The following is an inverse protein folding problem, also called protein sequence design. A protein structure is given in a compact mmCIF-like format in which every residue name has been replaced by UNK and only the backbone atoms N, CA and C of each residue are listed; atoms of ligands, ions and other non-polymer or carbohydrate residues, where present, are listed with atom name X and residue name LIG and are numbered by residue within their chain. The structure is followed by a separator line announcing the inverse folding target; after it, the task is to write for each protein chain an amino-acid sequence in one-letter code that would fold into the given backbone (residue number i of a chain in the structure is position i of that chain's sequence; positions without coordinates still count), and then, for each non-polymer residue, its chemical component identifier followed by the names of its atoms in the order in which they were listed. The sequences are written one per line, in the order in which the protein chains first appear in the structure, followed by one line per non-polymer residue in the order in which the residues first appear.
data_IF_389889101697
#
_entry.id   IF_389889101697
#
_cell.length_a   1.000
_cell.length_b   1.000
_cell.length_c   1.000
_cell.angle_alpha   90.00
_cell.angle_beta   90.00
_cell.angle_gamma   90.00
#
_symmetry.space_group_name_H-M   'P 1'
#
loop_
_entity.id
_entity.type
_entity.pdbx_description
1 polymer ?
#
# COMPACT_ATOMS: atom_id res chain seq x y z
N UNK A 1 30.56 15.62 14.80
CA UNK A 1 30.32 14.54 14.03
C UNK A 1 28.97 13.46 14.61
N UNK A 2 28.31 13.47 15.30
CA UNK A 2 26.96 12.58 15.97
C UNK A 2 25.72 12.82 15.46
N UNK A 3 25.55 14.34 14.96
CA UNK A 3 24.51 14.46 14.24
C UNK A 3 24.09 13.78 12.43
N UNK A 4 25.52 14.26 11.70
CA UNK A 4 25.32 13.92 10.48
C UNK A 4 25.14 12.66 10.24
N UNK A 5 25.56 11.75 10.63
CA UNK A 5 25.35 10.48 11.08
C UNK A 5 24.12 9.53 11.36
N UNK A 6 23.50 10.26 11.96
CA UNK A 6 21.85 10.12 12.39
C UNK A 6 20.74 10.69 11.29
N UNK A 7 21.23 11.42 10.81
CA UNK A 7 20.67 12.17 9.90
C UNK A 7 20.05 10.79 8.64
N UNK A 8 21.37 10.45 8.37
CA UNK A 8 21.60 9.36 7.17
C UNK A 8 20.57 8.26 7.50
N UNK A 9 19.96 7.50 8.67
CA UNK A 9 19.43 6.91 9.09
C UNK A 9 17.63 6.90 8.93
N UNK A 10 17.36 7.98 8.44
CA UNK A 10 15.81 8.48 8.21
C UNK A 10 15.97 8.34 6.65
N UNK A 11 14.79 7.55 6.42
CA UNK A 11 14.37 7.82 4.92
C UNK A 11 12.69 8.53 4.47
N UNK A 12 12.66 9.19 4.23
CA UNK A 12 10.72 9.96 4.42
C UNK A 12 11.16 11.28 3.30
N UNK A 13 9.91 10.52 2.27
CA UNK A 13 9.73 11.63 1.35
C UNK A 13 8.40 12.42 1.09
N UNK A 14 7.67 13.48 0.77
CA UNK A 14 6.47 13.66 0.56
C UNK A 14 6.68 14.74 -0.86
N UNK A 15 5.14 14.14 -1.94
CA UNK A 15 5.66 15.09 -3.35
C UNK A 15 4.41 15.02 -3.65
N UNK A 16 3.89 15.94 -3.80
CA UNK A 16 2.95 16.37 -4.64
C UNK A 16 2.66 16.76 -6.32
N UNK A 17 1.96 15.96 -6.93
CA UNK A 17 1.42 16.94 -8.85
C UNK A 17 1.86 18.71 -7.96
N UNK A 18 3.00 19.43 -8.55
CA UNK A 18 3.01 20.85 -8.76
C UNK A 18 2.04 21.55 -9.60
N UNK A 19 1.63 21.17 -10.44
CA UNK A 19 0.33 21.30 -11.37
C UNK A 19 -0.73 20.14 -11.72
N UNK A 20 -1.65 20.31 -12.26
CA UNK A 20 -2.94 19.49 -12.97
C UNK A 20 -1.96 18.67 -14.35
N UNK A 21 -2.06 17.37 -14.55
CA UNK A 21 -1.11 16.66 -14.97
C UNK A 21 -2.25 15.46 -15.78
N UNK A 22 -2.08 15.31 -17.14
CA UNK A 22 -2.56 13.71 -17.74
C UNK A 22 -1.71 12.89 -17.94
N UNK A 23 -1.62 11.61 -17.57
CA UNK A 23 -0.58 11.08 -17.60
C UNK A 23 -1.68 9.98 -18.90
N UNK A 24 -0.41 9.64 -19.74
CA UNK A 24 -0.86 8.33 -20.34
C UNK A 24 -0.67 7.18 -20.11
N UNK A 25 -1.58 6.10 -20.60
CA UNK A 25 -1.82 4.39 -20.28
C UNK A 25 -0.25 3.55 -19.99
N UNK A 26 0.24 3.48 -18.99
CA UNK A 26 1.42 2.68 -18.55
C UNK A 26 2.67 4.45 -18.13
N UNK A 27 2.18 5.23 -18.44
CA UNK A 27 3.17 6.50 -17.88
C UNK A 27 3.46 6.35 -16.35
N UNK A 28 4.57 6.64 -15.76
CA UNK A 28 5.20 6.80 -14.63
C UNK A 28 4.87 8.28 -13.88
N UNK A 29 4.29 8.55 -12.65
CA UNK A 29 3.83 9.44 -12.29
C UNK A 29 4.87 10.43 -11.63
N UNK A 30 5.11 11.57 -12.13
CA UNK A 30 5.89 12.22 -11.56
C UNK A 30 5.59 14.03 -10.40
N UNK A 31 5.77 13.44 -9.15
CA UNK A 31 5.62 13.78 -8.53
C UNK A 31 6.74 15.60 -8.13
N UNK A 32 6.34 16.20 -8.86
CA UNK A 32 7.40 17.14 -8.91
C UNK A 32 7.81 18.32 -7.99
N UNK A 33 6.48 18.43 -6.96
CA UNK A 33 6.76 19.56 -5.88
C UNK A 33 6.68 18.41 -4.97
N UNK A 34 8.20 18.43 -4.42
CA UNK A 34 8.97 17.94 -3.50
C UNK A 34 8.72 18.85 -2.54
N UNK A 35 7.90 18.47 -0.85
CA UNK A 35 8.08 19.09 0.47
C UNK A 35 9.05 18.36 1.50
N UNK A 36 9.26 17.39 1.33
CA UNK A 36 10.20 16.70 2.07
C UNK A 36 10.93 15.23 1.36
N UNK A 37 12.00 15.84 1.41
CA UNK A 37 13.12 14.60 1.01
C UNK A 37 14.10 14.20 2.00
N UNK A 38 13.69 13.71 3.31
CA UNK A 38 15.13 13.30 3.78
C UNK A 38 15.45 11.82 3.27
N UNK A 39 16.76 11.46 3.27
CA UNK A 39 17.52 10.59 2.70
C UNK A 39 17.80 10.57 1.25
N UNK A 40 17.05 11.35 0.66
CA UNK A 40 17.43 12.23 -0.52
C UNK A 40 17.09 10.41 -1.83
N UNK A 41 16.06 9.58 -0.91
CA UNK A 41 15.92 8.57 -1.83
C UNK A 41 14.24 8.73 -3.38
N UNK A 42 13.94 9.85 -3.10
CA UNK A 42 12.84 9.98 -4.03
C UNK A 42 13.82 11.18 -4.88
N UNK A 43 13.55 11.02 -6.29
CA UNK A 43 13.77 11.54 -7.62
C UNK A 43 12.69 12.30 -8.11
N UNK A 44 12.18 13.63 -8.40
CA UNK A 44 11.10 13.81 -8.86
C UNK A 44 11.39 13.99 -10.19
N UNK A 45 12.21 13.94 -11.09
CA UNK A 45 13.02 13.93 -11.94
C UNK A 45 11.94 12.74 -12.91
N UNK A 46 12.02 11.88 -12.54
CA UNK A 46 11.75 10.16 -12.85
C UNK A 46 10.67 9.68 -12.38
N UNK A 47 10.48 10.21 -10.63
CA UNK A 47 8.74 9.86 -10.38
C UNK A 47 9.19 8.72 -9.52
N UNK A 48 10.29 8.20 -9.36
CA UNK A 48 10.89 7.07 -8.59
C UNK A 48 11.54 7.35 -7.31
N UNK A 49 11.03 6.41 -6.17
CA UNK A 49 11.95 5.89 -4.92
C UNK A 49 12.65 4.76 -5.39
N UNK A 50 14.31 5.16 -4.80
CA UNK A 50 15.20 4.18 -4.81
C UNK A 50 15.11 3.54 -3.54
N UNK A 51 15.00 2.72 -2.53
CA UNK A 51 15.19 1.90 -1.06
C UNK A 51 16.74 2.18 -0.92
N UNK A 52 17.73 3.32 0.17
CA UNK A 52 18.46 3.45 0.15
C UNK A 52 19.83 2.30 0.76
N UNK A 53 18.27 1.65 1.62
CA UNK A 53 18.85 0.71 2.75
C UNK A 53 17.76 -0.55 2.38
N UNK A 54 18.05 -1.95 2.80
CA UNK A 54 17.04 -2.69 3.37
C UNK A 54 16.42 -2.37 4.56
N UNK A 55 14.96 -2.86 4.57
CA UNK A 55 14.10 -2.41 5.31
C UNK A 55 12.22 -2.86 4.90
N UNK A 56 11.73 -2.15 6.15
CA UNK A 56 9.96 -2.16 5.62
C UNK A 56 9.86 -0.61 5.65
N UNK A 57 9.21 -0.02 4.44
CA UNK A 57 8.58 0.87 3.96
C UNK A 57 7.59 1.15 3.31
N UNK A 58 6.62 2.23 3.98
CA UNK A 58 5.74 2.48 4.12
C UNK A 58 5.65 3.48 3.15
N UNK A 59 4.42 3.10 1.58
CA UNK A 59 4.23 4.19 1.03
C UNK A 59 2.34 4.49 1.12
N UNK A 60 1.98 5.76 0.84
CA UNK A 60 0.77 6.07 0.75
C UNK A 60 0.58 7.27 -0.43
N UNK A 61 -0.22 6.59 -1.06
CA UNK A 61 -0.82 7.72 -2.12
C UNK A 61 -2.05 7.69 -2.63
N UNK A 62 -2.77 9.05 -2.95
CA UNK A 62 -3.79 9.92 -3.21
C UNK A 62 -4.06 10.59 -4.10
N UNK A 63 -5.24 10.34 -4.86
CA UNK A 63 -5.67 10.87 -6.23
C UNK A 63 -6.92 11.48 -5.80
N UNK A 64 -7.09 13.39 -6.56
CA UNK A 64 -8.07 13.70 -6.52
C UNK A 64 -8.19 13.67 -8.18
N UNK A 65 -9.46 13.09 -8.51
CA UNK A 65 -10.17 12.76 -9.90
C UNK A 65 -10.92 13.93 -10.21
N UNK A 66 -10.78 14.88 -11.22
CA UNK A 66 -12.13 15.86 -11.73
C UNK A 66 -13.65 15.13 -12.01
N UNK A 67 -14.55 15.71 -12.37
CA UNK A 67 -15.88 15.22 -12.77
C UNK A 67 -15.62 14.61 -14.12
N UNK A 68 -16.26 13.95 -14.66
CA UNK A 68 -15.84 13.21 -15.85
C UNK A 68 -14.47 12.29 -15.98
N UNK A 69 -13.60 12.51 -14.87
CA UNK A 69 -12.14 11.63 -15.09
C UNK A 69 -12.45 10.45 -14.21
N UNK A 70 -11.71 9.70 -14.72
CA UNK A 70 -11.14 7.70 -14.01
C UNK A 70 -9.48 8.11 -13.76
N UNK A 71 -9.23 7.10 -12.65
CA UNK A 71 -7.62 7.14 -12.02
C UNK A 71 -7.60 5.55 -11.66
N UNK A 72 -6.60 5.11 -12.13
CA UNK A 72 -5.69 3.96 -11.51
C UNK A 72 -4.47 3.82 -11.72
N UNK A 73 -4.20 3.99 -10.57
CA UNK A 73 -2.90 4.00 -10.11
C UNK A 73 -2.42 2.38 -9.44
N UNK A 74 -1.15 2.23 -10.00
CA UNK A 74 -0.43 1.12 -9.05
C UNK A 74 0.81 1.32 -9.11
N UNK A 75 1.01 0.81 -7.81
CA UNK A 75 2.10 1.35 -6.91
C UNK A 75 3.40 -0.49 -7.60
N UNK A 76 4.34 -0.13 -8.39
CA UNK A 76 5.21 -0.82 -8.53
C UNK A 76 6.44 -1.13 -7.80
N UNK A 77 7.04 -1.51 -7.59
CA UNK A 77 8.31 -2.63 -6.96
C UNK A 77 9.51 -3.30 -8.56
N UNK A 78 10.05 -2.67 -9.09
CA UNK A 78 10.97 -3.05 -10.06
C UNK A 78 10.21 -3.66 -11.00
N UNK A 79 9.11 -2.92 -12.05
CA UNK A 79 7.91 -3.23 -12.49
C UNK A 79 7.64 -3.95 -12.09
N UNK A 80 7.28 -4.56 -11.22
CA UNK A 80 5.87 -5.89 -10.77
C UNK A 80 4.76 -4.58 -9.52
N UNK A 81 3.72 -5.08 -9.87
CA UNK A 81 2.47 -4.58 -9.13
C UNK A 81 2.21 -5.19 -8.27
N UNK A 82 2.42 -4.39 -7.08
CA UNK A 82 2.32 -4.66 -5.39
C UNK A 82 0.88 -3.96 -4.61
N UNK A 83 0.60 -3.06 -5.60
CA UNK A 83 -0.51 -2.49 -4.80
C UNK A 83 -1.30 -1.37 -5.61
N UNK A 84 -3.13 -1.44 -5.72
CA UNK A 84 -3.59 -0.87 -6.71
C UNK A 84 -4.54 0.09 -5.88
N UNK A 85 -4.79 1.54 -6.57
CA UNK A 85 -6.13 2.47 -6.26
C UNK A 85 -6.76 2.71 -7.49
N UNK A 86 -8.03 2.77 -7.40
CA UNK A 86 -9.08 3.47 -8.30
C UNK A 86 -10.14 4.00 -7.95
N UNK A 87 -10.75 5.24 -8.94
CA UNK A 87 -11.39 6.09 -8.79
C UNK A 87 -11.89 6.26 -10.38
N UNK A 88 -13.95 6.03 -10.50
CA UNK A 88 -14.27 6.51 -11.77
C UNK A 88 -15.09 7.67 -11.30
N UNK A 89 -15.09 8.33 -11.97
CA UNK A 89 -15.85 10.14 -11.66
C UNK A 89 -16.43 10.72 -12.99
N UNK A 90 -16.57 8.90 -14.06
CA UNK A 90 -16.87 9.41 -15.17
C UNK A 90 -18.70 9.72 -15.32
N UNK A 91 -19.31 9.50 -14.04
CA UNK A 91 -20.60 9.74 -13.95
C UNK A 91 -20.73 11.28 -12.92
N UNK A 92 -20.08 11.64 -12.57
CA UNK A 92 -20.32 12.77 -11.50
C UNK A 92 -20.03 14.39 -12.64
N UNK A 93 -20.91 14.62 -12.10
CA UNK A 93 -21.36 15.98 -12.80
C UNK A 93 -20.56 17.19 -12.00
N UNK A 94 -20.09 17.80 -10.89
CA UNK A 94 -19.64 18.55 -10.13
C UNK A 94 -18.78 18.29 -8.95
N UNK A 95 -18.95 17.12 -8.68
CA UNK A 95 -17.91 16.70 -7.50
C UNK A 95 -16.39 16.59 -7.92
N UNK A 96 -15.39 16.71 -7.44
CA UNK A 96 -14.71 15.74 -6.89
C UNK A 96 -14.74 14.44 -6.43
N UNK A 97 -13.87 13.43 -6.54
CA UNK A 97 -13.87 12.14 -5.98
C UNK A 97 -12.30 11.91 -5.23
N UNK A 98 -11.91 11.57 -4.45
CA UNK A 98 -10.33 11.13 -4.37
C UNK A 98 -10.28 9.78 -4.00
N UNK A 99 -9.70 8.69 -4.06
CA UNK A 99 -9.11 8.04 -4.40
C UNK A 99 -7.30 7.52 -3.69
N UNK A 100 -7.29 6.49 -2.55
CA UNK A 100 -5.92 6.66 -2.01
C UNK A 100 -5.97 5.36 -2.11
N UNK A 101 -4.44 4.85 -1.46
CA UNK A 101 -3.75 3.50 -1.02
C UNK A 101 -2.64 3.22 0.04
N UNK A 102 -2.43 2.37 0.73
CA UNK A 102 -0.97 2.38 1.30
C UNK A 102 -0.75 0.82 0.97
N UNK A 103 0.65 0.81 1.05
CA UNK A 103 1.46 -0.64 1.08
C UNK A 103 2.62 -0.49 2.29
N UNK A 104 2.87 -1.29 3.17
CA UNK A 104 3.90 -1.40 3.97
C UNK A 104 4.61 -2.64 2.85
N UNK A 105 6.16 -2.36 2.75
CA UNK A 105 7.00 -4.06 2.14
C UNK A 105 8.16 -4.01 2.58
N UNK A 106 8.69 -5.57 2.42
CA UNK A 106 10.16 -5.13 2.76
C UNK A 106 10.92 -5.02 1.18
N UNK A 107 11.62 -4.01 1.41
CA UNK A 107 12.52 -3.59 0.18
C UNK A 107 14.04 -3.88 0.69
N UNK A 108 14.77 -4.27 -0.74
CA UNK A 108 16.21 -4.68 -0.82
C UNK A 108 16.69 -2.74 -0.88
N UNK A 109 17.85 -2.66 -0.78
CA UNK A 109 18.39 -1.25 -1.07
C UNK A 109 18.65 -1.69 -2.81
N UNK A 110 18.37 -0.53 -3.76
CA UNK A 110 18.32 -0.61 -4.89
C UNK A 110 17.34 -0.74 -5.66
N UNK A 111 15.85 -1.54 -4.72
CA UNK A 111 15.18 -1.88 -5.09
C UNK A 111 14.26 -0.06 -5.63
N UNK A 112 13.34 -0.39 -7.08
CA UNK A 112 12.46 1.38 -7.08
C UNK A 112 11.44 0.83 -6.77
N UNK A 113 10.74 1.57 -6.75
CA UNK A 113 9.07 2.21 -6.06
C UNK A 113 8.90 3.60 -7.29
N UNK A 114 7.68 3.48 -7.33
CA UNK A 114 7.05 4.35 -8.37
C UNK A 114 5.70 4.36 -8.61
N UNK A 115 4.87 5.09 -9.15
CA UNK A 115 3.28 5.20 -9.41
C UNK A 115 3.37 5.34 -10.84
N UNK A 116 2.49 4.27 -11.24
CA UNK A 116 2.59 3.75 -13.11
C UNK A 116 0.90 3.56 -13.22
N UNK A 117 0.46 4.45 -14.23
CA UNK A 117 -1.15 3.84 -14.91
C UNK A 117 -1.03 3.21 -15.24
N UNK A 118 -2.29 1.79 -14.63
CA UNK A 118 -2.77 0.48 -15.05
C UNK A 118 -3.36 0.59 -16.14
N UNK A 119 -4.74 1.10 -15.83
CA UNK A 119 -5.52 1.08 -17.21
C UNK A 119 -6.23 2.77 -17.58
N UNK A 120 -6.53 3.15 -18.38
CA UNK A 120 -8.00 4.06 -18.96
C UNK A 120 -7.51 5.21 -19.47
N UNK A 121 -8.31 5.94 -20.54
CA UNK A 121 -8.09 7.15 -21.49
C UNK A 121 -8.73 8.29 -21.10
N UNK A 122 -7.63 9.44 -20.68
CA UNK A 122 -8.30 10.21 -20.02
C UNK A 122 -7.87 10.68 -18.62
N UNK A 123 -7.26 10.84 -18.04
CA UNK A 123 -6.89 11.47 -16.49
C UNK A 123 -6.88 12.70 -16.45
N UNK A 124 -7.14 13.37 -15.66
CA UNK A 124 -7.27 14.84 -15.28
C UNK A 124 -7.57 15.41 -14.01
N UNK A 125 -5.98 15.35 -13.51
CA UNK A 125 -6.12 15.39 -11.86
C UNK A 125 -6.15 16.64 -11.33
N UNK A 126 -6.59 16.90 -10.56
CA UNK A 126 -6.42 18.44 -9.75
C UNK A 126 -5.53 17.84 -8.92
N UNK A 127 -5.31 17.41 -7.80
CA UNK A 127 -4.03 17.30 -6.99
C UNK A 127 -4.08 15.80 -6.90
N UNK A 128 -2.75 15.65 -6.46
CA UNK A 128 -2.25 14.01 -6.30
C UNK A 128 -1.06 13.94 -4.98
N UNK A 129 -0.89 13.57 -4.18
CA UNK A 129 0.09 13.44 -2.89
C UNK A 129 0.92 11.93 -3.07
N UNK A 130 2.01 11.77 -3.00
CA UNK A 130 2.48 10.51 -2.83
C UNK A 130 3.15 10.60 -1.33
N UNK A 131 2.95 10.10 -0.44
CA UNK A 131 4.16 10.08 0.58
C UNK A 131 5.32 8.54 1.35
N UNK A 132 6.16 8.74 1.36
CA UNK A 132 6.70 7.45 1.99
C UNK A 132 7.52 7.95 3.41
N UNK A 133 7.67 6.70 3.98
CA UNK A 133 8.51 6.70 5.36
C UNK A 133 8.72 4.96 5.48
N UNK A 134 10.08 4.99 6.06
CA UNK A 134 11.44 3.99 5.89
C UNK A 134 10.74 3.89 8.13
N UNK A 135 9.38 2.73 7.90
CA UNK A 135 9.22 1.88 9.27
C UNK A 135 10.10 1.20 10.22
N UNK A 136 10.78 0.53 9.29
CA UNK A 136 12.12 -0.32 10.10
C UNK A 136 13.55 -0.48 9.15
N UNK A 137 14.53 -0.03 9.83
CA UNK A 137 15.85 -0.16 8.99
C UNK A 137 16.41 -2.05 9.91
N UNK A 138 16.57 -2.50 8.33
CA UNK A 138 17.53 -4.14 8.20
C UNK A 138 18.91 -3.28 8.77
N UNK A 139 19.92 -3.33 9.32
CA UNK A 139 21.20 -3.68 9.46
C UNK A 139 21.59 -4.22 8.49
N UNK A 140 21.97 -4.13 7.05
CA UNK A 140 22.75 -5.21 6.58
C UNK A 140 24.08 -5.79 6.64
N UNK A 141 24.21 -7.51 6.81
CA UNK A 141 24.93 -7.90 6.89
C UNK A 141 25.79 -7.84 5.16
N UNK A 142 26.70 -7.11 5.43
CA UNK A 142 27.57 -6.96 4.22
C UNK A 142 27.85 -8.52 3.28
N UNK A 143 27.38 -9.03 2.09
CA UNK A 143 27.72 -10.11 1.45
C UNK A 143 28.81 -9.56 0.29
N UNK A 144 30.30 -10.09 0.53
CA UNK A 144 31.05 -10.09 -0.41
C UNK A 144 30.81 -10.13 -1.58
N UNK A 145 30.80 -9.76 -2.72
CA UNK A 145 30.63 -10.15 -3.72
C UNK A 145 31.76 -10.81 -4.61
N UNK A 146 31.77 -12.12 -4.89
CA UNK A 146 32.73 -13.22 -5.81
C UNK A 146 32.26 -12.43 -7.72
N UNK A 147 33.39 -11.70 -8.17
CA UNK A 147 33.42 -11.44 -9.51
C UNK A 147 33.04 -12.91 -10.89
N UNK A 148 32.18 -12.56 -11.04
CA UNK A 148 31.76 -14.02 -12.18
C UNK A 148 31.32 -13.52 -13.65
N UNK A 149 32.18 -13.21 -14.48
CA UNK A 149 31.67 -12.99 -15.70
C UNK A 149 31.07 -13.66 -16.63
N UNK A 150 29.97 -13.47 -16.57
CA UNK A 150 28.73 -14.08 -17.51
C UNK A 150 27.45 -13.63 -16.85
N UNK A 151 27.20 -12.91 -18.30
CA UNK A 151 25.97 -11.95 -17.78
C UNK A 151 24.78 -12.54 -18.06
N UNK A 152 24.23 -14.13 -18.68
CA UNK A 152 22.77 -14.19 -18.51
C UNK A 152 23.21 -15.19 -16.44
N UNK A 153 23.25 -15.77 -16.47
CA UNK A 153 23.53 -16.67 -15.55
C UNK A 153 23.77 -15.68 -14.20
N UNK A 154 24.73 -14.81 -14.10
CA UNK A 154 24.77 -13.96 -12.95
C UNK A 154 23.32 -12.74 -12.52
N UNK A 155 22.46 -12.42 -13.91
CA UNK A 155 21.21 -12.37 -12.85
C UNK A 155 20.42 -12.88 -12.68
N UNK A 156 20.41 -14.03 -12.77
CA UNK A 156 19.13 -15.27 -12.45
C UNK A 156 19.65 -15.53 -10.99
N UNK A 157 20.85 -15.29 -10.60
CA UNK A 157 22.03 -16.32 -9.50
C UNK A 157 21.79 -14.45 -8.90
N UNK A 158 21.82 -13.35 -9.05
CA UNK A 158 21.35 -12.17 -8.56
C UNK A 158 20.45 -12.14 -7.67
N UNK A 159 19.06 -12.33 -8.82
CA UNK A 159 18.16 -12.40 -8.62
C UNK A 159 17.67 -13.16 -7.10
N UNK A 160 17.77 -14.73 -7.57
CA UNK A 160 17.95 -15.75 -6.32
C UNK A 160 18.45 -15.15 -5.68
N UNK A 161 19.96 -14.81 -5.25
CA UNK A 161 21.00 -14.15 -4.18
C UNK A 161 19.84 -12.89 -3.38
N UNK A 162 19.59 -11.94 -4.04
CA UNK A 162 18.63 -10.86 -3.12
C UNK A 162 17.33 -11.60 -2.78
N UNK A 163 16.42 -12.73 -3.58
CA UNK A 163 15.60 -13.39 -2.79
C UNK A 163 16.06 -14.32 -1.38
N UNK A 164 16.80 -14.82 -1.34
CA UNK A 164 17.55 -15.71 -0.57
C UNK A 164 17.79 -14.89 0.45
N UNK A 165 18.73 -13.85 0.64
CA UNK A 165 18.78 -12.90 1.30
C UNK A 165 17.16 -12.02 1.90
N UNK A 166 16.49 -11.78 1.35
CA UNK A 166 15.11 -10.61 1.62
C UNK A 166 14.29 -12.49 3.04
N UNK A 167 14.85 -13.65 1.95
CA UNK A 167 14.31 -14.74 3.31
C UNK A 167 15.03 -15.09 4.50
N UNK A 168 16.32 -14.97 4.56
CA UNK A 168 16.98 -14.64 5.77
C UNK A 168 16.50 -13.90 6.39
N UNK A 169 16.39 -12.41 6.00
CA UNK A 169 16.18 -11.24 7.17
C UNK A 169 14.49 -11.81 7.75
N UNK A 170 14.00 -12.16 6.72
CA UNK A 170 12.51 -12.42 7.24
C UNK A 170 12.38 -13.61 7.93
N UNK A 171 13.23 -14.79 8.14
CA UNK A 171 13.49 -15.41 9.28
C UNK A 171 14.26 -15.02 10.83
N UNK A 172 15.73 -13.97 10.36
CA UNK A 172 16.25 -13.32 11.05
C UNK A 172 15.13 -12.34 12.34
N UNK A 173 14.08 -11.55 11.70
CA UNK A 173 13.38 -10.88 12.39
C UNK A 173 12.05 -11.12 13.26
N UNK A 174 12.01 -11.89 14.30
CA UNK A 174 10.57 -12.04 15.01
C UNK A 174 10.57 -11.07 15.05
N UNK A 175 10.85 -9.55 15.16
CA UNK A 175 10.16 -8.31 15.66
C UNK A 175 10.03 -7.44 14.32
N UNK A 176 9.85 -8.11 13.27
CA UNK A 176 8.83 -7.10 11.97
C UNK A 176 7.74 -8.30 11.49
N UNK A 177 6.65 -7.60 11.70
CA UNK A 177 5.88 -8.01 11.16
C UNK A 177 4.78 -6.90 10.27
N UNK A 178 4.38 -7.35 9.22
CA UNK A 178 4.04 -6.33 7.94
C UNK A 178 3.04 -7.50 7.37
N UNK A 179 2.10 -6.75 7.15
CA UNK A 179 1.50 -7.67 5.46
C UNK A 179 0.04 -6.40 4.61
N UNK A 180 0.02 -6.73 3.82
CA UNK A 180 -0.59 -6.38 2.56
C UNK A 180 -1.24 -7.67 2.32
N UNK A 181 -2.73 -7.41 1.94
CA UNK A 181 -3.44 -8.45 0.96
C UNK A 181 -4.68 -7.73 0.31
N UNK A 182 -5.13 -8.16 -0.27
CA UNK A 182 -5.89 -7.94 -2.08
C UNK A 182 -7.01 -8.55 -1.49
N UNK A 183 -8.58 -8.05 -2.23
CA UNK A 183 -9.42 -9.10 -2.70
C UNK A 183 -8.79 -10.00 -3.83
N UNK A 184 -8.84 -11.35 -3.98
CA UNK A 184 -8.44 -11.88 -5.61
C UNK A 184 -9.02 -11.78 -6.18
N UNK A 185 -10.86 -11.42 -6.43
CA UNK A 185 -11.74 -11.28 -7.18
C UNK A 185 -12.77 -10.32 -6.34
N UNK A 186 -13.81 -10.13 -7.16
CA UNK A 186 -14.97 -9.12 -6.17
C UNK A 186 -15.94 -10.22 -5.26
N UNK A 187 -16.06 -9.50 -4.23
CA UNK A 187 -16.91 -10.59 -3.52
C UNK A 187 -17.79 -9.64 -2.43
N UNK A 188 -19.14 -10.48 -2.25
CA UNK A 188 -20.50 -10.15 -1.86
C UNK A 188 -20.20 -10.48 -0.63
N UNK A 189 -20.99 -9.98 0.63
CA UNK A 189 -20.58 -10.08 1.73
C UNK A 189 -21.76 -9.34 2.55
N UNK A 190 -22.33 -10.20 3.56
CA UNK A 190 -24.01 -9.66 3.85
C UNK A 190 -23.05 -9.18 5.23
N UNK A 191 -24.27 -8.82 5.92
CA UNK A 191 -24.17 -7.69 7.57
C UNK A 191 -23.58 -9.06 8.27
N UNK A 192 -22.54 -8.55 8.70
CA UNK A 192 -21.66 -9.56 10.21
C UNK A 192 -20.66 -10.13 9.55
N UNK A 193 -20.64 -10.03 8.47
CA UNK A 193 -19.29 -11.19 8.03
C UNK A 193 -17.93 -10.19 7.73
N UNK A 194 -17.35 -11.73 8.14
CA UNK A 194 -15.36 -11.36 8.49
C UNK A 194 -15.34 -10.86 6.94
N UNK A 195 -14.57 -9.89 6.29
CA UNK A 195 -13.72 -9.76 4.89
C UNK A 195 -12.88 -10.36 4.62
N UNK A 196 -12.64 -11.38 3.60
CA UNK A 196 -11.46 -12.57 3.25
C UNK A 196 -10.86 -11.54 2.02
N UNK A 197 -9.40 -10.90 2.36
CA UNK A 197 -8.82 -10.48 1.40
C UNK A 197 -7.33 -11.47 1.25
N UNK A 198 -7.70 -12.62 0.31
CA UNK A 198 -7.22 -13.85 -0.29
C UNK A 198 -6.16 -13.85 -0.86
N UNK A 199 -5.58 -12.52 -1.52
CA UNK A 199 -4.48 -12.26 -2.52
C UNK A 199 -3.50 -11.54 -1.97
N UNK A 200 -2.51 -12.72 -0.84
CA UNK A 200 -1.43 -12.35 0.13
C UNK A 200 -0.70 -11.20 -1.00
N UNK A 201 -0.09 -10.10 -0.57
CA UNK A 201 1.05 -9.22 -1.49
C UNK A 201 2.10 -9.49 -0.61
N UNK A 202 1.99 -9.19 0.69
CA UNK A 202 3.41 -9.42 1.78
C UNK A 202 2.69 -10.08 2.94
N UNK A 203 3.31 -10.64 3.79
CA UNK A 203 3.06 -11.45 5.18
C UNK A 203 4.41 -11.89 5.79
N UNK A 204 5.39 -10.41 6.25
CA UNK A 204 6.29 -11.08 7.18
C UNK A 204 5.86 -11.29 8.48
N UNK A 205 6.52 -11.93 9.55
CA UNK A 205 5.96 -12.68 10.43
C UNK A 205 4.84 -13.83 10.37
N UNK A 206 4.20 -13.87 9.16
CA UNK A 206 3.19 -14.86 8.92
C UNK A 206 1.77 -14.35 10.03
N UNK A 207 1.52 -13.45 10.22
CA UNK A 207 0.75 -12.88 11.54
C UNK A 207 -0.77 -12.69 10.40
N UNK A 208 -0.75 -12.83 9.01
CA UNK A 208 -2.35 -12.50 8.34
C UNK A 208 -2.51 -13.97 7.73
N UNK A 209 -3.99 -14.36 8.42
CA UNK A 209 -4.31 -15.83 7.60
C UNK A 209 -5.43 -15.13 6.62
N UNK A 210 -5.38 -15.24 5.21
CA UNK A 210 -5.90 -15.59 3.95
C UNK A 210 -7.12 -15.95 3.77
N UNK A 211 -7.40 -17.27 4.35
CA UNK A 211 -8.21 -18.10 4.83
C UNK A 211 -9.58 -17.47 5.29
N UNK A 212 -9.47 -16.97 6.45
CA UNK A 212 -9.69 -16.57 7.86
C UNK A 212 -10.31 -14.84 7.85
N UNK A 213 -9.33 -13.99 6.79
CA UNK A 213 -9.27 -12.84 6.96
C UNK A 213 -8.41 -11.62 8.18
N UNK A 214 -8.05 -12.66 8.91
CA UNK A 214 -7.36 -12.24 10.12
C UNK A 214 -6.13 -12.22 10.44
N UNK A 215 -5.30 -11.29 11.33
CA UNK A 215 -4.78 -10.88 11.41
C UNK A 215 -4.30 -11.16 12.79
N UNK A 216 -3.44 -11.83 13.17
CA UNK A 216 -2.85 -12.47 14.63
C UNK A 216 -1.90 -11.71 15.33
N UNK A 217 -1.88 -10.80 16.20
CA UNK A 217 -0.50 -10.59 16.75
C UNK A 217 0.63 -11.29 17.60
N UNK A 218 1.77 -11.47 16.76
CA UNK A 218 2.78 -12.53 16.71
C UNK A 218 3.83 -12.08 17.90
N UNK A 219 3.46 -10.60 18.80
CA UNK A 219 4.18 -10.02 19.64
C UNK A 219 3.55 -9.09 20.52
N UNK A 220 3.76 -8.58 21.50
CA UNK A 220 2.98 -6.83 21.52
C UNK A 220 3.54 -5.75 21.21
N UNK A 221 2.55 -5.11 20.73
CA UNK A 221 3.78 -3.58 20.42
C UNK A 221 2.33 -2.59 19.74
N UNK A 222 2.60 -1.87 18.97
CA UNK A 222 2.12 -0.77 18.58
C UNK A 222 1.95 -1.51 16.78
N UNK A 223 0.29 -1.58 16.59
CA UNK A 223 0.52 -1.87 15.06
C UNK A 223 -0.31 -1.07 14.00
N UNK A 224 -0.35 -0.47 13.04
CA UNK A 224 -0.76 0.74 11.89
C UNK A 224 -1.61 -0.16 11.42
N UNK A 225 -2.69 -0.52 11.16
CA UNK A 225 -3.55 -0.83 10.54
C UNK A 225 -4.37 0.51 9.34
N UNK A 226 -4.31 -0.26 8.07
CA UNK A 226 -4.52 0.23 7.06
C UNK A 226 -5.81 -0.53 5.86
N UNK A 227 -6.99 0.05 5.98
CA UNK A 227 -8.00 -0.45 4.87
C UNK A 227 -8.83 0.69 3.83
N UNK A 228 -8.47 -0.20 2.51
CA UNK A 228 -8.85 0.73 1.68
C UNK A 228 -10.40 -0.10 1.10
N UNK A 229 -11.32 -0.06 0.89
CA UNK A 229 -12.88 -0.45 0.23
C UNK A 229 -12.85 0.45 -0.92
N UNK A 230 -13.10 -0.19 -2.35
CA UNK A 230 -13.34 -0.11 -3.67
C UNK A 230 -14.77 0.03 -3.47
N UNK A 231 -16.00 1.12 -3.53
CA UNK A 231 -17.05 0.14 -3.79
C UNK A 231 -17.88 0.76 -4.87
N UNK A 232 -18.82 -0.40 -5.73
CA UNK A 232 -19.38 -0.37 -6.78
C UNK A 232 -20.55 0.67 -6.95
N UNK A 233 -20.54 1.35 -8.00
CA UNK A 233 -22.11 2.17 -8.33
C UNK A 233 -23.16 1.68 -7.47
N UNK A 234 -23.96 2.65 -7.20
CA UNK A 234 -25.40 2.48 -6.17
C UNK A 234 -24.86 1.46 -5.16
N UNK A 235 -23.84 1.23 -4.42
CA UNK A 235 -23.67 0.16 -3.22
C UNK A 235 -22.99 1.23 -2.01
N UNK A 236 -23.85 0.74 -0.97
CA UNK A 236 -23.09 1.32 0.15
C UNK A 236 -22.06 -0.16 1.05
N UNK A 237 -20.68 0.05 1.28
CA UNK A 237 -19.93 -0.65 2.28
C UNK A 237 -19.72 -0.49 3.20
N UNK A 238 -20.08 -0.52 4.65
CA UNK A 238 -19.51 -0.20 5.63
C UNK A 238 -18.59 -0.81 6.36
N UNK A 239 -17.11 -0.82 6.48
CA UNK A 239 -16.13 -1.65 7.04
C UNK A 239 -16.13 -1.05 8.46
N UNK A 240 -16.22 -2.21 9.71
CA UNK A 240 -15.69 -2.28 11.23
C UNK A 240 -14.32 -2.83 11.00
N UNK A 241 -13.15 -2.21 11.74
CA UNK A 241 -12.25 -2.83 12.60
C UNK A 241 -12.43 -3.56 13.29
N UNK A 242 -12.41 -4.42 13.97
CA UNK A 242 -12.43 -5.47 15.01
C UNK A 242 -10.99 -5.83 15.89
N UNK A 243 -11.08 -5.74 16.58
CA UNK A 243 -9.98 -6.25 17.75
C UNK A 243 -10.88 -7.30 18.82
N UNK A 244 -10.28 -8.63 19.04
CA UNK A 244 -11.17 -9.70 19.43
C UNK A 244 -11.90 -9.77 19.87
N UNK A 245 -13.25 -9.46 18.40
CA UNK A 245 -14.82 -9.14 18.55
C UNK A 245 -15.21 -8.04 19.11
N UNK A 246 -14.41 -7.05 19.53
CA UNK A 246 -14.48 -5.46 19.71
C UNK A 246 -14.48 -4.38 18.98
N UNK A 247 -15.53 -3.72 17.98
CA UNK A 247 -15.29 -3.00 16.70
C UNK A 247 -14.17 -1.65 17.67
N UNK A 248 -13.13 -0.99 16.67
CA UNK A 248 -12.50 -0.29 17.23
C UNK A 248 -12.42 1.17 16.55
N UNK A 249 -12.90 0.84 15.29
CA UNK A 249 -13.31 2.06 13.86
C UNK A 249 -13.84 1.82 12.87
N UNK A 250 -14.59 2.58 12.39
CA UNK A 250 -15.73 2.07 11.19
C UNK A 250 -15.42 3.22 10.12
N UNK A 251 -15.19 2.74 8.90
CA UNK A 251 -15.41 3.34 7.68
C UNK A 251 -16.49 3.22 6.97
N UNK A 252 -17.33 4.22 6.61
CA UNK A 252 -18.58 4.25 5.79
C UNK A 252 -18.10 4.53 4.24
N UNK A 253 -18.62 4.00 3.40
CA UNK A 253 -18.60 4.06 1.69
C UNK A 253 -19.85 4.19 1.19
N UNK A 254 -20.40 5.56 0.93
CA UNK A 254 -21.46 5.39 0.21
C UNK A 254 -21.94 5.88 -0.77
N UNK A 255 -21.80 4.75 -1.66
CA UNK A 255 -21.96 5.12 -3.21
C UNK A 255 -22.66 5.30 -3.84
N UNK A 256 -24.78 5.33 -3.00
CA UNK A 256 -25.71 4.57 -3.29
C UNK A 256 -26.42 6.02 -4.35
N UNK A 257 -25.78 7.09 -4.44
CA UNK A 257 -26.44 8.13 -5.13
C UNK A 257 -25.65 8.06 -7.02
N UNK A 258 -24.32 7.39 -6.88
CA UNK A 258 -23.00 7.78 -8.00
C UNK A 258 -23.81 6.39 -9.12
N UNK A 259 -24.09 7.05 -10.26
CA UNK A 259 -23.82 6.27 -11.44
C UNK A 259 -22.35 6.41 -12.33
N UNK A 260 -22.63 5.36 -12.32
CA UNK A 260 -21.06 4.63 -12.91
C UNK A 260 -19.81 5.20 -12.48
N UNK A 261 -19.96 5.47 -10.80
CA UNK A 261 -19.03 6.11 -9.89
C UNK A 261 -18.51 4.85 -9.48
N UNK A 262 -16.97 4.59 -8.84
CA UNK A 262 -16.12 4.10 -8.12
C UNK A 262 -15.65 4.38 -7.09
N UNK A 263 -15.77 4.48 -5.97
CA UNK A 263 -15.09 5.37 -4.89
C UNK A 263 -14.32 4.33 -3.81
N UNK A 264 -13.53 4.78 -3.69
CA UNK A 264 -12.65 4.43 -2.56
C UNK A 264 -12.18 4.80 -1.70
N UNK A 265 -13.25 4.67 -0.07
CA UNK A 265 -13.02 4.78 1.04
C UNK A 265 -11.82 4.29 1.42
N UNK A 266 -10.66 5.53 2.37
CA UNK A 266 -9.70 5.00 2.95
C UNK A 266 -9.65 5.20 4.70
N UNK A 267 -9.18 4.77 5.77
CA UNK A 267 -9.04 4.80 6.78
C UNK A 267 -7.64 4.20 7.36
N UNK A 268 -7.21 4.06 8.52
CA UNK A 268 -6.36 3.96 9.18
C UNK A 268 -6.48 4.06 10.53
N UNK A 269 -5.54 2.87 11.51
CA UNK A 269 -5.80 3.24 13.06
C UNK A 269 -4.79 2.64 13.56
N UNK A 270 -3.74 3.45 14.41
CA UNK A 270 -2.88 2.78 15.22
C UNK A 270 -3.42 1.72 16.14
N UNK A 271 -3.39 0.83 16.95
CA UNK A 271 -3.71 0.04 17.85
C UNK A 271 -2.53 -0.60 18.39
N UNK A 272 -2.62 -0.58 20.32
CA UNK A 272 -1.63 -1.31 21.11
C UNK A 272 -2.02 -2.70 20.85
N UNK A 273 -1.73 -3.35 20.53
CA UNK A 273 -2.19 -4.94 21.01
C UNK A 273 -1.03 -5.80 21.38
N UNK A 274 -1.97 -6.77 22.11
CA UNK A 274 -1.23 -7.97 23.22
C UNK A 274 -0.97 -9.45 22.16
N UNK A 275 -0.22 -9.98 22.19
CA UNK A 275 0.35 -11.04 21.56
C UNK A 275 -0.87 -11.66 21.65
N UNK A 276 -1.29 -12.48 20.71
CA UNK A 276 -2.79 -13.43 19.99
C UNK A 276 -3.85 -12.42 19.92
N UNK A 277 -3.56 -10.98 20.13
CA UNK A 277 -5.04 -10.24 19.42
C UNK A 277 -5.22 -10.51 18.15
N UNK A 278 -6.66 -10.92 18.09
CA UNK A 278 -7.00 -10.77 16.72
C UNK A 278 -7.52 -9.70 15.90
N UNK A 279 -7.11 -9.15 14.52
CA UNK A 279 -7.43 -7.81 14.40
C UNK A 279 -8.20 -8.44 12.83
N UNK A 280 -9.11 -8.05 12.58
CA UNK A 280 -10.06 -8.12 11.60
C UNK A 280 -10.89 -6.87 11.39
N UNK A 281 -11.16 -6.90 9.34
CA UNK A 281 -12.38 -5.90 8.37
C UNK A 281 -13.53 -6.74 8.95
N UNK A 282 -14.57 -6.91 9.61
CA UNK A 282 -16.15 -7.49 9.38
C UNK A 282 -17.02 -5.99 8.82
N UNK A 283 -18.22 -6.68 7.94
CA UNK A 283 -19.31 -5.81 7.05
C UNK A 283 -20.20 -5.28 8.50
N UNK A 284 -20.53 -4.06 8.46
CA UNK A 284 -21.14 -3.44 10.14
C UNK A 284 -22.37 -2.61 8.94
N UNK A 285 -22.69 -2.97 8.20
CA UNK A 285 -23.78 -2.11 7.21
C UNK A 285 -25.16 -2.93 7.25
N UNK A 286 -26.17 -1.94 7.30
CA UNK A 286 -27.59 -3.30 7.53
C UNK A 286 -27.89 -3.70 5.84
N UNK A 287 -27.09 -3.72 4.98
CA UNK A 287 -26.99 -3.94 3.70
C UNK A 287 -25.85 -4.97 3.36
N UNK A 288 -26.11 -5.61 2.25
CA UNK A 288 -24.74 -6.33 1.43
C UNK A 288 -23.77 -5.80 0.92
N UNK A 289 -22.42 -5.78 1.10
CA UNK A 289 -21.36 -4.89 0.46
C UNK A 289 -20.95 -5.80 -0.76
N UNK A 290 -21.01 -5.22 -1.90
CA UNK A 290 -20.49 -5.42 -3.13
C UNK A 290 -18.94 -4.94 -2.94
N UNK A 291 -17.89 -5.92 -3.48
CA UNK A 291 -16.67 -5.07 -3.30
C UNK A 291 -15.77 -5.62 -3.83
N UNK A 292 -14.88 -3.95 -4.75
CA UNK A 292 -14.25 -4.69 -6.31
C UNK A 292 -12.94 -4.92 -5.59
N UNK A 293 -12.77 -6.63 -6.36
CA UNK A 293 -11.58 -6.96 -6.38
C UNK A 293 -9.73 -6.84 -5.80
N UNK A 294 -9.30 -6.24 -6.16
CA UNK A 294 -7.77 -6.05 -6.19
C UNK A 294 -7.72 -4.67 -6.01
N UNK A 295 -8.79 -3.65 -5.81
CA UNK A 295 -8.66 -2.41 -5.31
C UNK A 295 -9.39 -2.11 -3.98
N UNK A 296 -9.60 -2.96 -3.34
CA UNK A 296 -9.98 -3.45 -1.66
C UNK A 296 -8.83 -4.19 -1.08
N UNK A 297 -8.02 -3.36 -0.02
CA UNK A 297 -6.81 -3.71 0.57
C UNK A 297 -7.13 -3.71 2.12
N UNK A 298 -6.58 -4.76 2.73
CA UNK A 298 -5.77 -4.58 3.94
C UNK A 298 -4.59 -4.55 4.39
N UNK A 299 -3.89 -4.11 5.02
CA UNK A 299 -2.85 -4.04 5.21
C UNK A 299 -2.21 -3.69 7.01
N UNK A 300 -1.59 -4.04 7.74
CA UNK A 300 -0.77 -3.54 8.88
C UNK A 300 0.71 -3.91 9.10
N UNK A 301 1.36 -3.13 10.06
CA UNK A 301 2.44 -3.10 10.34
C UNK A 301 2.78 -2.43 11.53
N UNK A 302 3.57 -3.35 12.41
CA UNK A 302 4.45 -3.43 13.67
C UNK A 302 5.00 -2.10 13.53
N UNK A 303 5.15 -0.72 14.23
CA UNK A 303 6.01 0.40 14.63
C UNK A 303 6.56 0.85 15.64
N UNK A 304 6.68 -0.45 16.65
CA UNK A 304 7.36 0.18 17.39
C UNK A 304 8.50 -0.96 18.03
#
# INVERSE_FOLDING_TARGET
MSQQLALKRQVVFHAELGSYKTYQKGSIWIYDKVNTNVGNAYDPSTGKFTAPTNGIYQFNWYTLSDPKATSHAGLFVNGEIKARQASNNSGGSYQLITAGSSIALLLSKGDEVYIRDGMAIRQIFGQSIVTCSLVWLLAALSVVHGDCNNALTTSLIRNQLSSLEKSINMLASKDQVVFHAEMGSSKTYNKGSIWIYDKVVTNVGNAYNPSTGKFTAPTDGIYQFNWYTLSNPQVMSHAGLFVNGVIKARQASNNNGGTNQYITAGSSMALLLNERDEVYIMDVHGYTANLGSQWTAFGGVLIN
#
